data_IF_523182460362
#
_entry.id   IF_523182460362
#
_cell.length_a   1.000
_cell.length_b   1.000
_cell.length_c   1.000
_cell.angle_alpha   90.00
_cell.angle_beta   90.00
_cell.angle_gamma   90.00
#
_symmetry.space_group_name_H-M   'P 1'
#
loop_
_entity.id
_entity.type
_entity.pdbx_description
1 polymer ?
#
# COMPACT_ATOMS: atom_id res chain seq x y z
N UNK A 1 3.71 -72.49 -28.72
CA UNK A 1 4.02 -71.49 -28.96
C UNK A 1 5.06 -70.83 -28.36
N UNK A 2 6.21 -70.21 -28.91
CA UNK A 2 7.39 -70.23 -28.45
C UNK A 2 7.06 -69.00 -27.39
N UNK A 3 7.64 -69.46 -26.11
CA UNK A 3 7.62 -68.67 -24.65
C UNK A 3 8.14 -67.07 -25.07
N UNK A 4 9.31 -66.59 -25.87
CA UNK A 4 9.63 -65.90 -26.69
C UNK A 4 8.91 -64.82 -27.63
N UNK A 5 7.49 -65.23 -28.05
CA UNK A 5 6.76 -64.63 -28.96
C UNK A 5 5.48 -64.17 -28.12
N UNK A 6 5.29 -64.38 -26.59
CA UNK A 6 4.83 -64.20 -25.74
C UNK A 6 4.94 -63.30 -24.90
N UNK A 7 6.42 -63.15 -24.48
CA UNK A 7 7.11 -61.81 -23.89
C UNK A 7 7.26 -61.14 -24.59
N UNK A 8 7.41 -60.65 -25.73
CA UNK A 8 6.76 -59.63 -27.04
C UNK A 8 5.69 -59.08 -27.28
N UNK A 9 4.59 -60.38 -26.91
CA UNK A 9 3.02 -59.76 -26.91
C UNK A 9 3.19 -58.62 -26.03
N UNK A 10 3.15 -59.11 -24.66
CA UNK A 10 3.22 -58.50 -23.89
C UNK A 10 4.23 -57.20 -23.15
N UNK A 11 5.17 -57.33 -23.51
CA UNK A 11 6.18 -56.18 -23.81
C UNK A 11 5.21 -54.96 -24.99
N UNK A 12 4.64 -55.25 -25.73
CA UNK A 12 3.93 -54.66 -27.12
C UNK A 12 2.91 -54.00 -26.26
N UNK A 13 2.02 -55.12 -25.86
CA UNK A 13 0.88 -54.23 -25.36
C UNK A 13 1.02 -53.44 -23.56
N UNK A 14 1.94 -53.51 -23.16
CA UNK A 14 2.27 -52.69 -21.95
C UNK A 14 2.91 -51.12 -22.64
N UNK A 15 3.81 -50.87 -24.00
CA UNK A 15 3.67 -50.13 -24.47
C UNK A 15 2.46 -49.29 -25.49
N UNK A 16 1.81 -49.70 -25.57
CA UNK A 16 0.39 -49.75 -26.11
C UNK A 16 -0.79 -49.03 -24.83
N UNK A 17 -0.14 -48.98 -23.36
CA UNK A 17 -1.40 -47.46 -22.57
C UNK A 17 -1.52 -46.73 -23.29
N UNK A 18 -2.74 -45.85 -23.86
CA UNK A 18 -2.60 -44.71 -24.24
C UNK A 18 -2.47 -44.00 -22.58
N UNK A 19 -1.02 -42.99 -23.24
CA UNK A 19 -0.97 -41.43 -22.71
C UNK A 19 -2.30 -40.96 -22.50
N UNK A 20 -2.76 -41.48 -21.05
CA UNK A 20 -3.96 -40.58 -21.23
C UNK A 20 -3.74 -39.34 -21.20
N UNK A 21 -3.79 -38.45 -21.58
CA UNK A 21 -3.20 -37.35 -21.83
C UNK A 21 -4.22 -36.61 -20.68
N UNK A 22 -3.39 -36.35 -19.61
CA UNK A 22 -3.37 -35.98 -18.41
C UNK A 22 -4.56 -34.67 -18.71
N UNK A 23 -5.35 -34.57 -18.29
CA UNK A 23 -6.78 -33.52 -18.63
C UNK A 23 -5.84 -32.33 -18.00
N UNK A 24 -5.35 -31.35 -19.15
CA UNK A 24 -4.92 -29.94 -18.37
C UNK A 24 -5.68 -29.42 -17.65
N UNK A 25 -5.29 -29.10 -16.39
CA UNK A 25 -5.78 -28.78 -15.29
C UNK A 25 -6.76 -26.85 -15.48
N UNK A 26 -7.84 -27.32 -15.47
CA UNK A 26 -8.49 -25.41 -15.15
C UNK A 26 -7.79 -24.34 -14.89
N UNK A 27 -7.77 -23.44 -14.83
CA UNK A 27 -7.60 -22.00 -14.35
C UNK A 27 -8.10 -22.10 -12.70
N UNK A 28 -8.94 -22.72 -12.23
CA UNK A 28 -9.74 -22.55 -10.99
C UNK A 28 -8.90 -23.29 -10.38
N UNK A 29 -8.58 -24.62 -10.94
CA UNK A 29 -8.32 -25.60 -10.20
C UNK A 29 -6.77 -25.71 -9.99
N UNK A 30 -6.07 -24.44 -10.61
CA UNK A 30 -4.53 -23.89 -10.19
C UNK A 30 -4.49 -23.02 -9.34
N UNK A 31 -5.79 -22.01 -9.24
CA UNK A 31 -6.09 -21.14 -8.43
C UNK A 31 -6.35 -21.27 -7.05
N UNK A 32 -7.41 -22.80 -7.01
CA UNK A 32 -8.12 -23.48 -5.93
C UNK A 32 -6.64 -24.25 -4.93
N UNK A 33 -5.56 -24.93 -5.90
CA UNK A 33 -4.41 -25.70 -5.34
C UNK A 33 -3.76 -24.33 -4.58
N UNK A 34 -3.36 -22.99 -5.23
CA UNK A 34 -2.44 -22.17 -5.05
C UNK A 34 -2.85 -21.80 -3.96
N UNK A 35 -4.16 -22.00 -3.76
CA UNK A 35 -4.50 -20.91 -2.35
C UNK A 35 -4.66 -21.92 -1.00
N UNK A 36 -5.08 -23.42 -1.62
CA UNK A 36 -4.72 -23.92 0.04
C UNK A 36 -3.31 -24.29 -0.05
N UNK A 37 -2.20 -24.06 -0.73
CA UNK A 37 -0.71 -23.88 -0.23
C UNK A 37 -0.81 -22.87 0.47
N UNK A 38 -1.06 -21.72 0.03
CA UNK A 38 -0.59 -20.64 0.48
C UNK A 38 -1.41 -20.34 2.25
N UNK A 39 -2.58 -21.32 2.18
CA UNK A 39 -3.02 -21.21 3.50
C UNK A 39 -2.51 -21.84 4.54
N UNK A 40 -2.08 -23.36 3.82
CA UNK A 40 -1.06 -24.25 5.08
C UNK A 40 0.91 -23.60 5.49
N UNK A 41 1.03 -23.05 4.11
CA UNK A 41 2.45 -22.92 4.15
C UNK A 41 2.80 -21.63 4.14
N UNK A 42 1.76 -20.56 4.09
CA UNK A 42 2.65 -19.51 3.74
C UNK A 42 2.78 -18.77 2.69
N UNK A 43 2.76 -17.48 1.99
CA UNK A 43 2.74 -16.77 0.75
C UNK A 43 3.96 -17.76 0.08
N UNK A 44 5.13 -18.15 0.87
CA UNK A 44 6.70 -18.70 0.34
C UNK A 44 7.06 -19.81 0.18
N UNK A 45 5.43 -20.56 0.56
CA UNK A 45 5.88 -22.06 1.17
C UNK A 45 6.36 -22.80 0.18
N UNK A 46 6.53 -23.81 0.71
CA UNK A 46 7.38 -25.07 0.16
C UNK A 46 6.41 -25.72 -1.07
N UNK A 47 6.88 -25.62 -2.53
CA UNK A 47 6.41 -26.52 -3.52
C UNK A 47 5.00 -25.43 -4.35
N UNK A 48 5.49 -24.16 -3.73
CA UNK A 48 4.35 -23.00 -4.55
C UNK A 48 5.18 -22.76 -5.40
N UNK A 49 6.47 -22.47 -5.45
CA UNK A 49 6.99 -22.35 -7.07
C UNK A 49 7.22 -23.26 -7.76
N UNK A 50 7.06 -24.23 -7.57
CA UNK A 50 7.16 -25.24 -8.72
C UNK A 50 5.17 -25.20 -9.48
N UNK A 51 4.20 -24.92 -8.39
CA UNK A 51 2.95 -25.24 -8.71
C UNK A 51 2.81 -23.69 -9.53
N UNK A 52 3.25 -22.78 -9.52
CA UNK A 52 3.23 -21.24 -10.00
C UNK A 52 4.18 -21.55 -11.75
N UNK A 53 5.13 -22.21 -11.64
CA UNK A 53 5.93 -22.69 -12.92
C UNK A 53 5.13 -23.60 -13.91
N UNK A 54 4.06 -24.75 -13.77
CA UNK A 54 3.06 -25.31 -14.04
C UNK A 54 2.20 -24.49 -14.52
N UNK A 55 1.33 -23.81 -13.77
CA UNK A 55 0.49 -22.78 -14.28
C UNK A 55 0.71 -22.16 -15.32
N UNK A 56 1.78 -20.98 -14.86
CA UNK A 56 2.88 -20.17 -15.86
C UNK A 56 2.44 -20.95 -17.09
N UNK A 57 3.37 -22.39 -17.02
CA UNK A 57 2.91 -22.64 -18.19
C UNK A 57 1.87 -23.38 -19.35
N UNK A 58 1.06 -23.57 -18.48
CA UNK A 58 -0.57 -23.93 -19.13
C UNK A 58 -1.32 -22.57 -19.28
N UNK A 59 -0.63 -21.21 -19.01
CA UNK A 59 -2.03 -20.37 -18.88
C UNK A 59 -0.67 -19.12 -18.47
N UNK A 60 0.16 -18.67 -19.45
CA UNK A 60 1.21 -17.85 -19.10
C UNK A 60 0.93 -15.71 -18.63
N UNK A 61 -0.53 -16.13 -19.44
CA UNK A 61 -1.30 -14.63 -19.19
C UNK A 61 -2.29 -14.68 -17.90
N UNK A 62 -2.61 -15.39 -17.29
CA UNK A 62 -3.44 -15.77 -16.24
C UNK A 62 -3.39 -14.73 -15.15
N UNK A 63 -4.06 -14.00 -14.74
CA UNK A 63 -4.10 -12.62 -14.08
C UNK A 63 -3.85 -13.41 -12.59
N UNK A 64 -4.81 -14.69 -12.03
CA UNK A 64 -4.11 -14.86 -10.73
C UNK A 64 -2.70 -15.58 -10.56
N UNK A 65 -2.52 -16.17 -11.64
CA UNK A 65 -1.17 -16.98 -11.54
C UNK A 65 -0.36 -15.70 -11.17
N UNK A 66 -0.10 -14.35 -12.38
CA UNK A 66 0.28 -13.18 -12.30
C UNK A 66 0.86 -12.36 -10.74
N UNK A 67 -0.05 -12.99 -9.78
CA UNK A 67 -0.34 -11.89 -8.59
C UNK A 67 0.26 -13.32 -7.64
N UNK A 68 0.03 -14.32 -8.43
CA UNK A 68 0.68 -15.69 -7.42
C UNK A 68 2.38 -15.58 -7.43
N UNK A 69 2.89 -15.20 -8.28
CA UNK A 69 4.14 -14.96 -8.32
C UNK A 69 4.52 -14.07 -8.11
N UNK A 70 3.55 -12.85 -8.23
CA UNK A 70 4.32 -11.53 -7.29
C UNK A 70 4.13 -11.86 -5.82
N UNK A 71 3.42 -12.33 -5.29
CA UNK A 71 3.13 -12.38 -4.07
C UNK A 71 4.14 -13.46 -3.47
N UNK A 72 4.32 -15.04 -4.17
CA UNK A 72 5.16 -15.45 -3.61
C UNK A 72 6.93 -14.70 -3.71
N UNK A 73 7.61 -14.42 -4.66
CA UNK A 73 9.10 -14.15 -4.90
C UNK A 73 9.34 -12.79 -3.98
N UNK A 74 7.89 -11.45 -3.96
CA UNK A 74 7.66 -10.99 -2.58
C UNK A 74 8.11 -10.99 -1.24
N UNK A 75 7.44 -11.86 -0.90
CA UNK A 75 7.52 -12.83 0.17
C UNK A 75 8.41 -13.60 0.60
N UNK A 76 9.16 -14.07 -1.07
CA UNK A 76 10.42 -15.06 -0.41
C UNK A 76 11.67 -13.86 -0.69
N UNK A 77 11.68 -12.45 -1.20
CA UNK A 77 12.64 -11.89 -0.88
C UNK A 77 12.97 -11.15 0.47
N UNK A 78 11.88 -11.41 1.25
CA UNK A 78 11.40 -10.99 2.48
C UNK A 78 11.99 -11.37 3.63
N UNK A 79 13.00 -10.68 4.77
CA UNK A 79 13.73 -11.22 5.70
C UNK A 79 13.46 -9.92 6.43
N UNK A 80 13.26 -10.76 7.83
CA UNK A 80 12.91 -9.42 8.67
C UNK A 80 13.88 -10.09 10.44
N UNK A 81 14.43 -8.92 11.01
CA UNK A 81 14.98 -8.78 12.17
C UNK A 81 14.52 -7.77 13.29
N UNK A 82 14.69 -8.13 14.46
CA UNK A 82 14.91 -6.90 15.62
C UNK A 82 16.11 -6.86 15.53
N UNK A 83 16.22 -5.49 15.03
CA UNK A 83 17.14 -4.43 15.09
C UNK A 83 16.89 -3.56 16.69
N UNK A 84 18.06 -2.96 17.27
CA UNK A 84 18.14 -2.15 18.05
C UNK A 84 18.06 -0.85 17.02
N UNK A 85 17.33 0.23 17.83
CA UNK A 85 17.29 1.65 17.14
C UNK A 85 17.04 2.65 18.07
N UNK A 86 17.86 4.34 17.63
CA UNK A 86 16.80 5.54 18.60
C UNK A 86 15.56 5.73 18.61
N UNK A 87 15.05 6.26 19.45
CA UNK A 87 13.76 6.80 19.27
C UNK A 87 12.73 6.09 19.33
N UNK A 88 11.78 6.03 19.36
CA UNK A 88 10.30 5.71 19.99
C UNK A 88 9.54 5.26 18.64
N UNK A 89 10.24 5.64 17.47
CA UNK A 89 9.31 5.18 16.01
C UNK A 89 10.31 5.05 15.10
N UNK A 90 9.97 3.65 14.35
CA UNK A 90 11.30 3.44 12.62
C UNK A 90 9.83 3.21 11.83
N UNK A 91 9.84 4.07 10.34
CA UNK A 91 9.24 4.45 9.52
C UNK A 91 7.38 4.24 10.35
N UNK A 92 7.65 5.08 11.33
CA UNK A 92 5.87 5.13 11.39
C UNK A 92 5.64 3.93 12.52
N UNK A 93 6.01 2.93 12.79
CA UNK A 93 5.64 2.35 13.83
C UNK A 93 6.39 2.21 15.02
N UNK A 94 5.89 2.01 15.80
CA UNK A 94 5.86 1.74 17.91
C UNK A 94 6.95 0.60 17.76
N UNK A 95 8.11 1.08 18.45
CA UNK A 95 8.85 -0.49 18.85
C UNK A 95 8.07 -1.75 18.87
N UNK A 96 8.28 -2.66 18.45
CA UNK A 96 8.20 -4.27 18.63
C UNK A 96 9.10 -4.94 19.98
N UNK A 97 9.79 -4.24 20.84
CA UNK A 97 10.11 -4.74 22.20
C UNK A 97 10.82 -3.44 22.78
N UNK A 98 10.93 -3.15 23.98
CA UNK A 98 11.77 -2.21 24.67
C UNK A 98 12.04 -3.01 26.11
N UNK A 99 12.94 -3.27 26.42
CA UNK A 99 14.19 -3.40 27.12
C UNK A 99 14.47 -1.96 28.19
N UNK A 100 14.86 -2.75 29.41
CA UNK A 100 15.96 -1.82 29.77
C UNK A 100 16.96 -2.28 29.97
N UNK A 101 18.49 -1.22 29.93
CA UNK A 101 19.70 -1.54 29.69
C UNK A 101 20.00 -1.48 31.43
N UNK A 102 21.31 -1.77 31.75
CA UNK A 102 21.73 -2.02 33.10
C UNK A 102 21.78 -0.53 34.07
N UNK A 103 21.40 0.69 33.31
CA UNK A 103 21.25 2.04 33.98
C UNK A 103 19.82 2.31 33.84
N UNK A 104 19.11 1.24 33.69
CA UNK A 104 17.31 1.56 33.39
C UNK A 104 17.13 2.71 32.40
N UNK A 105 17.36 2.92 31.21
CA UNK A 105 17.05 3.14 29.99
C UNK A 105 15.82 2.28 29.42
N UNK A 106 15.42 2.81 28.62
CA UNK A 106 14.59 2.16 27.68
C UNK A 106 15.50 1.84 26.27
N UNK A 107 15.30 0.48 25.83
CA UNK A 107 16.24 0.05 24.65
C UNK A 107 15.11 -0.25 23.85
N UNK A 108 14.68 0.06 22.70
CA UNK A 108 14.16 0.45 21.87
C UNK A 108 14.30 -1.03 20.09
N UNK A 109 13.76 -1.73 20.11
CA UNK A 109 13.63 -3.09 19.05
C UNK A 109 12.51 -2.89 18.11
N UNK A 110 13.30 -2.76 17.40
CA UNK A 110 12.51 -2.62 15.59
C UNK A 110 12.26 -3.91 14.75
N UNK A 111 11.02 -4.12 14.33
CA UNK A 111 11.33 -5.04 13.20
C UNK A 111 11.37 -4.22 12.05
N UNK A 112 12.81 -4.89 11.60
CA UNK A 112 13.63 -3.99 10.13
C UNK A 112 13.47 -5.49 9.12
N UNK A 113 12.51 -5.22 8.13
CA UNK A 113 12.90 -5.94 6.82
C UNK A 113 13.90 -5.77 6.17
N UNK A 114 14.82 -6.68 5.39
CA UNK A 114 15.61 -6.41 4.24
C UNK A 114 15.15 -7.23 3.32
N UNK A 115 15.75 -7.09 1.75
CA UNK A 115 14.93 -8.05 0.86
C UNK A 115 15.90 -8.22 0.01
N UNK A 116 15.73 -9.50 -0.79
CA UNK A 116 16.81 -9.62 -1.83
C UNK A 116 16.60 -9.27 -3.28
N UNK A 117 17.88 -8.68 -3.54
CA UNK A 117 17.31 -8.27 -4.56
C UNK A 117 16.34 -9.11 -5.91
N UNK A 118 17.46 -9.78 -5.92
CA UNK A 118 17.07 -10.64 -7.63
C UNK A 118 15.34 -11.15 -7.32
N UNK A 119 15.28 -11.72 -6.15
CA UNK A 119 13.87 -11.86 -6.01
C UNK A 119 12.87 -11.44 -5.90
N UNK A 120 13.42 -9.68 -5.35
CA UNK A 120 12.54 -8.96 -5.60
C UNK A 120 12.17 -8.07 -6.95
N UNK A 121 13.49 -8.28 -7.98
CA UNK A 121 13.11 -8.10 -8.91
C UNK A 121 12.26 -9.32 -10.08
N UNK A 122 12.11 -10.48 -9.45
CA UNK A 122 11.61 -11.52 -10.16
C UNK A 122 9.74 -10.70 -9.55
N UNK A 123 9.34 -10.45 -8.18
CA UNK A 123 8.46 -10.11 -8.02
C UNK A 123 7.73 -8.96 -9.02
N UNK A 124 8.19 -7.74 -8.94
CA UNK A 124 8.55 -6.88 -9.66
C UNK A 124 7.99 -7.00 -11.45
N UNK A 125 9.07 -8.11 -11.74
CA UNK A 125 8.13 -8.20 -13.51
C UNK A 125 7.21 -9.15 -13.41
N UNK A 126 6.78 -9.59 -12.44
CA UNK A 126 5.89 -10.45 -12.59
C UNK A 126 4.13 -9.22 -12.47
N UNK A 127 4.01 -8.65 -11.19
CA UNK A 127 3.64 -7.35 -11.17
C UNK A 127 3.23 -6.44 -12.69
N UNK A 128 4.78 -6.11 -13.14
CA UNK A 128 4.55 -5.43 -14.56
C UNK A 128 4.09 -6.28 -15.62
N UNK A 129 4.27 -7.47 -15.90
CA UNK A 129 3.40 -7.97 -17.29
C UNK A 129 1.85 -7.97 -16.61
N UNK A 130 1.64 -7.99 -15.33
CA UNK A 130 -0.15 -8.12 -14.84
C UNK A 130 -0.34 -6.45 -15.12
N UNK A 131 -0.09 -5.50 -15.16
CA UNK A 131 -0.22 -4.17 -15.42
C UNK A 131 -0.10 -4.19 -16.56
N UNK A 132 0.93 -4.67 -17.85
CA UNK A 132 1.00 -4.80 -19.39
C UNK A 132 -0.30 -5.19 -19.77
N UNK A 133 -0.84 -6.27 -19.21
CA UNK A 133 -2.37 -7.16 -20.10
C UNK A 133 -3.45 -6.90 -19.36
N UNK A 134 -3.13 -5.66 -18.10
CA UNK A 134 -4.27 -5.64 -17.15
C UNK A 134 -4.80 -4.06 -17.41
N UNK A 135 -4.70 -3.25 -17.86
CA UNK A 135 -4.10 -1.82 -17.78
C UNK A 135 -5.11 -0.92 -16.90
N UNK A 136 -6.87 -1.46 -16.88
CA UNK A 136 -7.67 -0.71 -16.09
C UNK A 136 -7.85 -1.20 -14.74
N UNK A 137 -6.78 -2.02 -13.81
CA UNK A 137 -6.64 -2.76 -13.14
C UNK A 137 -5.65 -1.82 -12.19
N UNK A 138 -6.35 -0.81 -11.64
CA UNK A 138 -5.73 0.18 -10.65
C UNK A 138 -5.08 -0.54 -9.15
N UNK A 139 -5.83 -1.07 -8.93
CA UNK A 139 -5.52 -2.39 -7.84
C UNK A 139 -4.03 -3.11 -7.63
N UNK A 140 -3.87 -3.76 -9.17
CA UNK A 140 -2.52 -3.92 -9.46
C UNK A 140 -1.33 -2.96 -9.49
N UNK A 141 -1.49 -1.72 -9.92
CA UNK A 141 -0.75 -0.99 -9.84
C UNK A 141 -0.46 0.10 -8.16
N UNK A 142 -1.32 -0.15 -7.32
CA UNK A 142 -1.32 -0.17 -5.85
C UNK A 142 -0.72 -1.27 -5.16
N UNK A 143 -0.64 -2.18 -5.61
CA UNK A 143 0.50 -3.50 -5.16
C UNK A 143 1.23 -3.43 -5.51
N UNK A 144 1.73 -3.11 -7.02
CA UNK A 144 3.16 -2.62 -6.87
C UNK A 144 3.94 -1.98 -6.15
N UNK A 145 3.07 -0.40 -6.03
CA UNK A 145 3.60 1.27 -5.46
C UNK A 145 3.82 0.15 -3.70
N UNK A 146 2.94 -0.51 -3.12
CA UNK A 146 3.07 -0.76 -1.30
C UNK A 146 4.39 -1.71 -1.34
N UNK A 147 4.24 -2.37 -2.66
CA UNK A 147 5.89 -3.88 -2.61
C UNK A 147 6.96 -2.39 -2.55
N UNK A 148 6.76 -1.77 -3.26
CA UNK A 148 7.95 -0.49 -3.51
C UNK A 148 8.34 0.28 -2.40
N UNK A 149 7.33 0.80 -1.54
CA UNK A 149 7.45 1.27 -0.17
C UNK A 149 8.00 1.11 0.61
N UNK A 150 7.54 -1.24 0.96
CA UNK A 150 8.14 -1.71 1.69
C UNK A 150 9.24 -2.03 1.46
N UNK A 151 10.16 -1.71 0.13
CA UNK A 151 11.10 -1.88 -0.40
C UNK A 151 12.41 -0.87 -0.20
N UNK A 152 11.80 0.07 -0.66
CA UNK A 152 12.34 2.02 -0.19
C UNK A 152 12.65 2.00 1.04
N UNK A 153 11.90 1.91 1.97
CA UNK A 153 11.95 1.99 3.29
C UNK A 153 11.79 3.85 3.80
N UNK A 154 12.47 4.63 3.36
CA UNK A 154 12.76 5.95 4.24
C UNK A 154 12.96 6.71 2.91
N UNK A 155 13.17 6.32 2.07
CA UNK A 155 13.05 6.83 0.36
C UNK A 155 12.37 6.52 -0.77
N UNK A 156 11.17 7.18 -0.77
CA UNK A 156 10.19 6.05 -1.54
C UNK A 156 10.32 6.80 -2.65
N UNK A 157 11.22 7.00 -3.59
CA UNK A 157 11.42 7.61 -4.84
C UNK A 157 10.79 6.67 -5.95
N UNK A 158 11.17 5.40 -6.24
CA UNK A 158 10.71 4.43 -6.72
C UNK A 158 9.09 4.78 -6.85
N UNK A 159 8.42 4.92 -5.48
CA UNK A 159 7.17 4.73 -5.05
C UNK A 159 6.47 5.99 -5.41
N UNK A 160 6.82 6.79 -5.09
CA UNK A 160 6.37 8.19 -5.71
C UNK A 160 6.73 8.67 -7.45
N UNK A 161 7.86 8.14 -8.21
CA UNK A 161 8.00 7.97 -9.64
C UNK A 161 7.08 7.61 -10.12
N UNK A 162 6.53 6.20 -9.65
CA UNK A 162 5.77 5.28 -9.98
C UNK A 162 4.27 6.20 -9.77
N UNK A 163 3.92 6.70 -9.21
CA UNK A 163 2.51 7.34 -8.54
C UNK A 163 2.73 8.81 -9.60
N UNK A 164 3.52 9.62 -9.44
CA UNK A 164 3.69 10.58 -10.25
C UNK A 164 2.88 10.29 -12.01
N UNK A 165 3.37 8.82 -12.76
CA UNK A 165 3.59 8.21 -13.84
C UNK A 165 2.28 7.67 -13.92
N UNK A 166 1.51 7.46 -12.62
CA UNK A 166 0.18 6.88 -13.03
C UNK A 166 -0.94 8.02 -12.86
N UNK A 167 -0.77 9.14 -12.13
CA UNK A 167 -1.72 10.38 -12.47
C UNK A 167 -1.63 10.94 -13.56
N UNK A 168 -0.45 10.85 -13.94
CA UNK A 168 -0.22 11.48 -15.59
C UNK A 168 -0.71 10.35 -16.36
N UNK A 169 -0.82 8.98 -16.75
CA UNK A 169 -1.63 8.48 -17.20
C UNK A 169 -2.86 8.46 -16.72
N UNK A 170 -3.60 8.48 -15.94
CA UNK A 170 -4.85 9.20 -15.29
C UNK A 170 -5.34 10.15 -16.06
N UNK A 171 -4.96 11.39 -16.00
CA UNK A 171 -5.05 12.57 -16.53
C UNK A 171 -5.22 12.66 -18.15
N UNK A 172 -4.11 12.10 -18.94
CA UNK A 172 -4.48 12.17 -20.35
C UNK A 172 -5.34 11.31 -20.60
N UNK A 173 -5.07 9.56 -20.57
CA UNK A 173 -6.45 8.50 -20.79
C UNK A 173 -7.58 8.14 -20.59
N UNK A 174 -8.19 8.98 -18.98
CA UNK A 174 -9.04 8.81 -18.47
C UNK A 174 -9.55 7.44 -18.37
N UNK A 175 -8.81 6.13 -18.11
CA UNK A 175 -9.61 5.10 -18.01
C UNK A 175 -10.50 4.29 -16.87
N UNK A 176 -11.02 3.66 -17.39
CA UNK A 176 -12.49 3.05 -16.41
C UNK A 176 -11.66 1.78 -15.52
N UNK A 177 -11.33 2.54 -14.34
CA UNK A 177 -10.48 1.72 -13.13
C UNK A 177 -11.56 0.37 -12.64
N UNK A 178 -10.63 -0.29 -12.28
CA UNK A 178 -10.82 -1.76 -11.42
C UNK A 178 -10.39 -1.30 -10.75
N UNK A 179 -11.29 -1.31 -9.18
CA UNK A 179 -10.11 -1.65 -8.09
C UNK A 179 -11.21 -2.83 -7.04
N UNK A 180 -10.28 -3.69 -6.96
CA UNK A 180 -11.00 -4.58 -5.85
C UNK A 180 -12.36 -5.54 -6.34
N UNK A 181 -12.88 -5.68 -7.73
CA UNK A 181 -14.01 -5.39 -8.40
C UNK A 181 -14.80 -4.36 -8.37
N UNK A 182 -14.71 -3.39 -8.00
CA UNK A 182 -15.38 -2.16 -8.14
C UNK A 182 -15.33 -1.62 -9.21
N UNK A 183 -16.03 -1.03 -9.72
CA UNK A 183 -16.13 -0.74 -11.30
C UNK A 183 -16.15 1.06 -10.68
N UNK A 184 -14.71 1.63 -11.60
CA UNK A 184 -14.80 3.29 -11.63
C UNK A 184 -16.08 3.99 -11.26
N UNK A 185 -16.19 5.18 -10.20
CA UNK A 185 -16.74 6.82 -10.32
C UNK A 185 -15.79 7.37 -10.18
N UNK A 186 -16.20 8.57 -10.47
CA UNK A 186 -14.94 9.95 -10.17
C UNK A 186 -14.57 10.42 -9.07
N UNK A 187 -14.67 9.65 -8.13
CA UNK A 187 -14.25 9.50 -6.75
C UNK A 187 -12.88 8.67 -6.29
N UNK A 188 -12.96 7.44 -7.36
CA UNK A 188 -12.22 6.25 -7.04
C UNK A 188 -10.75 6.28 -7.14
N UNK A 189 -10.21 7.60 -8.10
CA UNK A 189 -8.53 7.16 -8.18
C UNK A 189 -8.49 8.33 -7.28
N UNK A 190 -9.04 9.50 -7.31
CA UNK A 190 -8.86 10.68 -5.97
C UNK A 190 -8.64 9.95 -4.83
N UNK A 191 -9.81 9.36 -4.13
CA UNK A 191 -9.51 8.40 -3.16
C UNK A 191 -8.42 7.59 -2.90
N UNK A 192 -8.23 6.57 -3.90
CA UNK A 192 -6.71 5.45 -4.18
C UNK A 192 -5.71 6.36 -3.47
N UNK A 193 -5.35 7.67 -4.35
CA UNK A 193 -4.24 8.46 -4.61
C UNK A 193 -3.78 9.26 -3.33
N UNK A 194 -5.18 9.63 -2.10
CA UNK A 194 -5.53 9.87 -1.51
C UNK A 194 -5.03 9.00 -0.08
N UNK A 195 -4.93 7.42 -0.47
CA UNK A 195 -4.42 6.62 0.61
C UNK A 195 -2.77 6.55 0.53
N UNK A 196 -2.58 6.20 -1.35
CA UNK A 196 -1.23 6.63 -1.16
C UNK A 196 -0.48 7.47 -0.52
N UNK A 197 -0.81 8.97 -0.21
CA UNK A 197 -0.46 10.01 0.35
C UNK A 197 0.01 9.98 1.58
N UNK A 198 -1.21 9.22 2.12
CA UNK A 198 -1.45 8.65 3.75
C UNK A 198 -0.01 8.03 4.05
N UNK A 199 0.09 6.73 3.21
CA UNK A 199 1.32 6.03 3.37
C UNK A 199 2.37 6.73 3.49
N UNK A 200 2.76 7.72 2.42
CA UNK A 200 3.75 8.32 2.66
C UNK A 200 4.15 9.23 3.97
N UNK A 201 3.26 10.04 4.00
CA UNK A 201 2.42 10.19 5.71
C UNK A 201 3.02 10.02 6.98
N UNK A 202 2.54 8.55 7.11
CA UNK A 202 2.48 7.87 7.78
C UNK A 202 4.52 6.81 8.30
N UNK A 203 4.49 6.61 7.05
CA UNK A 203 6.65 6.81 7.18
C UNK A 203 6.97 7.92 8.30
N UNK A 204 6.95 8.70 8.14
CA UNK A 204 7.15 10.14 8.67
C UNK A 204 8.64 10.19 8.53
N UNK A 205 9.24 9.56 7.68
CA UNK A 205 10.63 10.26 7.27
C UNK A 205 10.56 11.84 6.29
N UNK A 206 11.77 12.35 6.80
CA UNK A 206 11.89 13.80 5.67
C UNK A 206 12.09 13.04 4.51
N UNK A 207 12.12 12.41 3.59
CA UNK A 207 11.78 12.13 2.29
C UNK A 207 10.29 12.15 2.18
N UNK A 208 9.35 10.73 3.03
CA UNK A 208 8.48 10.29 2.70
C UNK A 208 7.33 11.74 2.98
N UNK A 209 7.74 12.97 3.80
CA UNK A 209 6.76 14.10 4.24
C UNK A 209 7.09 14.97 2.26
N UNK A 210 8.05 15.04 1.98
CA UNK A 210 8.65 15.48 0.66
C UNK A 210 7.93 14.64 -0.76
N UNK A 211 7.67 13.56 -0.45
CA UNK A 211 6.85 12.79 -1.38
C UNK A 211 5.09 12.95 -0.81
N UNK A 212 5.10 12.72 -0.04
CA UNK A 212 3.30 13.30 0.32
C UNK A 212 3.35 14.37 -0.24
N UNK A 213 3.58 15.76 0.27
CA UNK A 213 3.66 16.78 -0.06
C UNK A 213 3.29 16.96 -2.11
N UNK A 214 4.60 16.15 -2.82
CA UNK A 214 4.98 16.34 -4.11
C UNK A 214 3.71 15.66 -4.91
N UNK A 215 2.95 14.40 -4.33
CA UNK A 215 2.00 14.05 -4.66
C UNK A 215 0.73 14.36 -4.77
N UNK A 216 0.36 14.95 -3.48
CA UNK A 216 -0.31 16.14 -3.41
C UNK A 216 -0.77 17.31 -4.18
N UNK A 217 0.71 18.01 -4.59
CA UNK A 217 1.01 18.82 -5.54
C UNK A 217 0.52 18.67 -7.04
N UNK A 218 0.87 17.19 -7.32
CA UNK A 218 0.55 16.52 -8.51
C UNK A 218 -0.71 16.01 -8.63
N UNK A 219 -1.40 15.56 -7.74
CA UNK A 219 -2.81 15.31 -8.09
C UNK A 219 -3.67 16.83 -7.69
N UNK A 220 -3.48 18.17 -7.52
CA UNK A 220 -3.96 19.31 -7.99
C UNK A 220 -3.71 19.50 -9.00
N UNK A 221 -2.79 19.40 -9.99
CA UNK A 221 -2.62 19.81 -11.57
C UNK A 221 -3.77 19.64 -12.33
N UNK A 222 -3.95 18.25 -12.09
CA UNK A 222 -5.28 16.94 -12.81
C UNK A 222 -6.63 17.31 -12.26
N UNK A 223 -6.61 17.46 -10.45
CA UNK A 223 -7.68 17.38 -9.82
C UNK A 223 -7.97 19.14 -8.57
N UNK A 224 -7.84 19.57 -9.57
CA UNK A 224 -7.93 20.68 -8.55
C UNK A 224 -9.18 21.38 -7.85
N UNK A 225 -9.75 20.65 -7.64
CA UNK A 225 -11.40 20.97 -6.64
C UNK A 225 -10.94 19.64 -5.81
N UNK A 226 -10.37 18.85 -6.00
CA UNK A 226 -9.95 17.99 -4.94
C UNK A 226 -9.36 18.36 -3.31
N UNK A 227 -10.08 19.10 -2.86
CA UNK A 227 -9.28 19.95 -1.56
C UNK A 227 -9.06 18.98 -0.74
N UNK A 228 -8.97 17.82 -0.18
CA UNK A 228 -8.21 16.94 0.42
C UNK A 228 -6.42 16.95 0.11
N UNK A 229 -5.94 17.12 -0.73
CA UNK A 229 -4.62 17.51 -1.54
C UNK A 229 -4.37 19.09 -1.11
N UNK A 230 -5.00 19.87 -0.77
CA UNK A 230 -4.72 20.66 -0.21
C UNK A 230 -4.80 21.23 1.32
N UNK A 231 -5.29 20.27 1.80
CA UNK A 231 -5.22 20.33 3.60
C UNK A 231 -3.99 18.75 3.68
N UNK A 232 -3.54 18.13 2.69
CA UNK A 232 -2.44 17.55 3.09
C UNK A 232 -1.31 18.26 3.43
N UNK A 233 -1.20 19.24 1.79
CA UNK A 233 0.17 20.50 2.25
C UNK A 233 -0.11 21.18 2.89
N UNK A 234 -1.05 21.85 3.74
CA UNK A 234 -1.18 21.93 4.90
C UNK A 234 -0.59 21.39 6.52
N UNK A 235 -0.90 19.74 6.01
CA UNK A 235 -0.44 19.25 7.17
C UNK A 235 1.10 19.29 6.58
N UNK A 236 1.72 19.14 5.90
CA UNK A 236 2.72 18.55 5.53
C UNK A 236 3.67 20.05 6.15
N UNK A 237 3.65 21.43 5.96
CA UNK A 237 4.26 23.26 6.77
C UNK A 237 3.55 22.76 8.33
N UNK A 238 2.39 21.93 8.68
CA UNK A 238 2.05 22.01 10.12
C UNK A 238 3.18 21.03 10.70
N UNK A 239 3.40 19.73 10.30
CA UNK A 239 3.54 18.48 11.28
C UNK A 239 5.13 18.48 10.73
N UNK A 240 6.10 18.84 9.60
CA UNK A 240 7.43 18.73 8.98
C UNK A 240 7.94 19.59 9.46
N UNK A 241 7.72 20.59 8.47
CA UNK A 241 8.25 22.25 8.48
C UNK A 241 7.88 22.84 9.73
N UNK A 242 7.07 22.63 10.35
CA UNK A 242 6.66 23.52 11.72
C UNK A 242 6.25 24.78 11.58
N UNK A 243 5.95 25.11 10.05
CA UNK A 243 5.15 26.58 9.62
C UNK A 243 3.95 26.40 9.57
N UNK A 244 3.27 26.97 10.58
CA UNK A 244 2.42 27.44 11.32
C UNK A 244 1.35 28.56 10.29
N UNK A 245 2.30 29.24 9.50
CA UNK A 245 1.67 30.49 8.76
C UNK A 245 1.18 29.39 7.54
N UNK A 246 2.12 29.01 6.55
CA UNK A 246 1.97 28.49 5.62
C UNK A 246 0.94 26.88 5.82
N UNK A 247 0.74 26.57 6.43
CA UNK A 247 -0.34 25.28 6.77
C UNK A 247 -1.55 25.96 7.08
N UNK A 248 -2.13 27.31 7.61
CA UNK A 248 -2.96 28.06 7.78
C UNK A 248 -3.66 28.64 6.58
N UNK A 249 -2.64 29.20 5.94
CA UNK A 249 -2.81 30.08 4.66
C UNK A 249 -3.57 28.88 3.18
N UNK A 250 -3.12 27.26 3.41
CA UNK A 250 -3.37 26.03 3.09
C UNK A 250 -4.77 25.70 3.38
N UNK A 251 -5.19 25.52 4.71
CA UNK A 251 -6.39 25.16 5.31
C UNK A 251 -7.94 26.38 5.49
N UNK A 252 -6.90 27.68 5.27
CA UNK A 252 -8.09 29.12 4.92
C UNK A 252 -9.16 28.48 3.53
N UNK A 253 -7.95 28.65 2.74
CA UNK A 253 -8.37 28.14 1.26
C UNK A 253 -9.33 26.96 1.07
N UNK A 254 -9.03 25.76 2.43
CA UNK A 254 -10.22 24.88 1.88
C UNK A 254 -11.31 25.40 2.42
N UNK A 255 -11.36 25.76 3.82
CA UNK A 255 -12.80 26.30 4.28
C UNK A 255 -13.02 27.12 3.82
N UNK A 256 -12.31 28.18 2.79
CA UNK A 256 -13.52 29.10 1.95
C UNK A 256 -14.31 28.30 1.09
N UNK A 257 -13.93 27.18 0.94
CA UNK A 257 -14.95 26.84 -0.45
C UNK A 257 -15.73 25.48 0.57
N UNK A 258 -15.00 24.84 1.58
CA UNK A 258 -15.61 24.02 2.24
C UNK A 258 -15.61 23.95 4.03
N UNK A 259 -16.34 24.69 4.05
CA UNK A 259 -16.36 25.18 5.59
C UNK A 259 -16.65 24.30 6.50
N UNK A 260 -17.54 23.18 6.48
CA UNK A 260 -17.16 22.00 7.20
C UNK A 260 -16.00 21.05 7.11
N UNK A 261 -15.43 21.08 6.40
CA UNK A 261 -14.53 20.11 6.18
C UNK A 261 -13.75 19.05 7.58
N UNK A 262 -14.29 18.45 8.37
CA UNK A 262 -14.06 18.09 9.17
C UNK A 262 -12.30 18.05 9.17
N UNK A 263 -11.36 17.49 8.24
CA UNK A 263 -10.06 16.81 8.70
C UNK A 263 -9.33 18.35 9.12
N UNK A 264 -9.48 19.29 8.07
CA UNK A 264 -9.31 20.59 8.13
C UNK A 264 -9.38 21.34 9.36
N UNK A 265 -10.74 21.57 9.60
CA UNK A 265 -11.24 21.92 10.68
C UNK A 265 -10.22 21.45 12.08
N UNK A 266 -9.98 20.04 12.49
CA UNK A 266 -9.10 19.50 13.18
C UNK A 266 -7.42 20.19 13.40
N UNK A 267 -7.40 20.02 12.07
CA UNK A 267 -5.68 20.34 11.75
C UNK A 267 -5.89 21.78 12.45
N UNK A 268 -6.75 22.79 12.11
CA UNK A 268 -6.67 23.95 12.37
C UNK A 268 -6.74 23.95 13.93
N UNK A 269 -7.22 23.43 14.55
CA UNK A 269 -7.38 22.94 16.31
C UNK A 269 -6.34 23.06 16.58
N UNK A 270 -5.34 22.09 15.72
CA UNK A 270 -4.14 21.07 16.51
C UNK A 270 -3.01 22.12 16.12
N UNK A 271 -2.88 23.56 15.17
CA UNK A 271 -2.36 23.79 14.98
C UNK A 271 -2.24 25.00 15.93
N UNK A 272 -3.61 25.41 16.07
CA UNK A 272 -3.77 26.68 17.30
C UNK A 272 -3.06 26.10 18.90
N UNK A 273 -3.30 25.21 19.22
CA UNK A 273 -2.89 24.24 20.59
C UNK A 273 -1.63 24.17 20.63
N UNK A 274 -0.71 23.79 19.37
CA UNK A 274 0.91 23.66 19.30
C UNK A 274 1.26 25.07 19.25
N UNK A 275 1.01 26.08 18.75
CA UNK A 275 1.42 27.06 18.72
C UNK A 275 0.78 28.29 20.17
N UNK A 276 0.14 27.63 21.09
CA UNK A 276 -0.35 28.04 21.85
C UNK A 276 -1.62 29.60 21.82
N UNK A 277 -2.17 29.23 20.61
CA UNK A 277 -3.06 30.57 20.21
C UNK A 277 -4.64 30.41 20.70
N UNK A 278 -4.23 30.76 21.74
CA UNK A 278 -5.63 30.85 22.36
C UNK A 278 -6.89 31.34 21.20
N UNK A 279 -6.83 32.09 21.02
CA UNK A 279 -7.68 33.28 19.99
C UNK A 279 -7.66 32.25 19.09
N UNK A 280 -7.03 31.94 17.93
CA UNK A 280 -7.12 31.05 17.25
C UNK A 280 -7.69 29.41 17.89
N UNK A 281 -7.80 28.89 18.75
CA UNK A 281 -8.36 27.61 18.91
C UNK A 281 -9.40 28.17 19.42
N UNK A 282 -9.96 29.26 20.09
CA UNK A 282 -11.73 29.83 20.10
C UNK A 282 -12.63 29.74 18.69
N UNK A 283 -11.32 30.54 17.70
CA UNK A 283 -12.28 30.61 16.32
C UNK A 283 -12.57 28.83 16.23
N UNK A 284 -11.58 27.95 15.90
CA UNK A 284 -11.97 26.88 15.36
C UNK A 284 -11.92 25.35 16.27
N UNK A 285 -12.32 25.69 17.37
CA UNK A 285 -13.36 24.49 18.45
C UNK A 285 -14.81 24.64 18.26
N UNK A 286 -15.49 25.90 18.10
CA UNK A 286 -16.49 25.70 18.16
C UNK A 286 -17.01 24.77 16.36
N UNK A 287 -16.43 25.04 15.14
CA UNK A 287 -16.26 24.60 14.42
C UNK A 287 -16.27 23.10 14.36
N UNK A 288 -15.11 22.74 15.09
CA UNK A 288 -14.71 21.28 15.01
C UNK A 288 -16.25 20.32 16.24
N UNK A 289 -16.58 21.02 17.00
CA UNK A 289 -17.89 20.45 17.84
C UNK A 289 -18.79 20.35 16.98
N UNK A 290 -19.32 21.06 15.87
CA UNK A 290 -20.20 20.98 14.85
C UNK A 290 -20.09 19.95 14.21
N UNK A 291 -18.91 19.66 13.24
CA UNK A 291 -18.71 18.59 12.15
C UNK A 291 -18.40 17.23 12.85
N UNK A 292 -17.85 17.15 14.02
CA UNK A 292 -16.91 15.81 14.76
C UNK A 292 -18.02 14.93 14.43
N UNK A 293 -17.94 13.63 13.83
CA UNK A 293 -18.54 12.67 14.16
C UNK A 293 -18.35 11.92 15.49
N UNK A 294 -17.17 11.94 15.95
CA UNK A 294 -17.28 10.98 17.15
C UNK A 294 -17.70 12.35 18.32
N UNK A 295 -18.45 12.02 19.40
CA UNK A 295 -19.47 12.29 20.82
C UNK A 295 -17.72 12.21 21.46
N UNK A 296 -16.51 11.63 21.31
CA UNK A 296 -15.68 11.31 22.73
C UNK A 296 -14.75 13.12 22.61
N UNK A 297 -14.53 12.78 21.24
CA UNK A 297 -13.67 14.64 20.41
C UNK A 297 -14.99 15.47 20.85
N UNK A 298 -15.84 15.52 20.61
CA UNK A 298 -16.62 16.87 21.22
C UNK A 298 -17.09 17.07 22.38
N UNK A 299 -17.18 16.03 23.00
CA UNK A 299 -17.23 16.26 24.63
C UNK A 299 -16.22 16.96 25.24
N UNK A 300 -14.70 16.10 24.79
CA UNK A 300 -13.07 16.75 25.28
C UNK A 300 -13.17 18.06 24.68
N UNK A 301 -13.73 18.54 23.08
CA UNK A 301 -13.49 19.93 22.60
C UNK A 301 -14.51 20.97 23.08
N UNK A 302 -15.66 20.67 23.69
CA UNK A 302 -16.60 21.56 24.79
C UNK A 302 -15.61 21.58 26.00
N UNK A 303 -15.55 20.67 26.71
CA UNK A 303 -14.99 21.15 28.04
C UNK A 303 -13.51 21.78 28.00
N UNK A 304 -12.61 21.91 27.00
CA UNK A 304 -11.83 22.40 26.17
C UNK A 304 -12.08 24.17 26.11
N UNK A 305 -13.06 24.33 24.95
CA UNK A 305 -13.75 25.67 24.95
C UNK A 305 -14.07 26.28 25.91
N UNK A 306 -14.89 25.92 26.95
CA UNK A 306 -15.35 26.12 28.40
C UNK A 306 -14.15 26.68 29.66
N UNK A 307 -13.18 25.91 29.23
CA UNK A 307 -11.99 26.16 29.99
C UNK A 307 -10.68 27.13 29.45
N UNK A 308 -11.22 27.34 28.34
CA UNK A 308 -10.34 28.96 27.64
C UNK A 308 -10.98 30.44 27.81
#
# INVERSE_FOLDING_TARGET
>A
MNMRKIILAIAAAILALPLAAQVKPSQKDYLDRYNLLVSKLGAAGVGIETHLQKWEKDYPDDLDMLIGKFSYYFSKSRTEKLEEREGNRYLGNAPSLTLKDSLGNDVNYFLVSSYDDELFGKSTQAIDKAIELYQDRLDLRVLKISALLDYEKDSPDMALSGLKSLIDYDGHSHPSWVYSGLVSDKELFPGVMQDCCFAFYQIGTPSSYEAFKELSEKMLEYYPDAYQYMTNIGSYYLVYKKDSKNALKMYNKVLKKHPDDYATIKNCVLLARNDKNVKLEKKYLPMLIKVTPDETEKASSQARLSAL
#
